data_IF_277175116780
#
_entry.id   IF_277175116780
#
_cell.length_a   1.000
_cell.length_b   1.000
_cell.length_c   1.000
_cell.angle_alpha   90.00
_cell.angle_beta   90.00
_cell.angle_gamma   90.00
#
_symmetry.space_group_name_H-M   'P 1'
#
loop_
_entity.id
_entity.type
_entity.pdbx_description
1 polymer ?
#
# COMPACT_ATOMS: atom_id res chain seq x y z
N UNK A 1 -37.33 -63.33 29.14
CA UNK A 1 -37.31 -61.63 29.89
C UNK A 1 -36.09 -60.87 28.80
N UNK A 2 -36.66 -59.82 28.23
CA UNK A 2 -36.01 -59.12 27.34
C UNK A 2 -35.00 -57.85 27.66
N UNK A 3 -33.74 -58.28 27.14
CA UNK A 3 -32.68 -57.16 28.14
C UNK A 3 -32.23 -56.25 26.76
N UNK A 4 -32.54 -54.67 26.61
CA UNK A 4 -32.55 -54.11 25.91
C UNK A 4 -31.21 -53.81 26.44
N UNK A 5 -30.01 -53.84 25.10
CA UNK A 5 -28.55 -53.52 25.32
C UNK A 5 -29.00 -51.79 24.65
N UNK A 6 -28.62 -51.13 25.81
CA UNK A 6 -28.67 -49.34 24.83
C UNK A 6 -26.82 -49.25 24.44
N UNK A 7 -27.07 -48.58 22.89
CA UNK A 7 -25.76 -48.56 22.28
C UNK A 7 -25.58 -47.18 22.61
N UNK A 8 -24.55 -46.80 23.72
CA UNK A 8 -24.05 -44.92 23.40
C UNK A 8 -22.98 -45.37 22.44
N UNK A 9 -23.34 -44.43 21.42
CA UNK A 9 -22.73 -44.08 20.54
C UNK A 9 -21.85 -42.85 21.03
N UNK A 10 -20.69 -42.85 21.48
CA UNK A 10 -20.13 -41.26 22.08
C UNK A 10 -19.32 -40.61 20.82
N UNK A 11 -20.21 -39.74 20.12
CA UNK A 11 -19.64 -38.90 19.62
C UNK A 11 -18.21 -38.20 19.74
N UNK A 12 -17.91 -38.42 19.42
CA UNK A 12 -15.71 -37.89 19.87
C UNK A 12 -15.88 -36.43 18.34
N UNK A 13 -16.34 -35.42 18.80
CA UNK A 13 -16.48 -34.03 18.10
C UNK A 13 -14.88 -33.91 17.99
N UNK A 14 -14.53 -33.94 16.71
CA UNK A 14 -13.43 -33.63 16.28
C UNK A 14 -13.42 -32.28 15.95
N UNK A 15 -13.01 -31.42 17.21
CA UNK A 15 -12.61 -29.90 17.35
C UNK A 15 -11.73 -29.78 16.45
N UNK A 16 -12.35 -29.59 15.15
CA UNK A 16 -11.20 -28.16 14.15
C UNK A 16 -11.41 -26.74 14.86
N UNK A 17 -10.08 -27.02 15.13
CA UNK A 17 -9.71 -25.10 16.00
C UNK A 17 -9.66 -24.92 14.30
N UNK A 18 -10.20 -24.38 14.13
CA UNK A 18 -10.43 -23.47 13.10
C UNK A 18 -9.38 -22.11 13.54
N UNK A 19 -8.00 -22.12 13.45
CA UNK A 19 -6.81 -21.11 13.64
C UNK A 19 -7.55 -20.00 13.17
N UNK A 20 -8.28 -18.91 13.54
CA UNK A 20 -8.30 -18.16 13.32
C UNK A 20 -7.35 -16.93 13.06
N UNK A 21 -6.97 -17.16 11.47
CA UNK A 21 -5.84 -16.25 11.53
C UNK A 21 -6.63 -14.75 11.61
N UNK A 22 -5.23 -13.90 12.53
CA UNK A 22 -6.02 -12.71 13.25
C UNK A 22 -5.75 -11.96 11.55
N UNK A 23 -7.09 -11.64 11.09
CA UNK A 23 -7.09 -10.52 10.45
C UNK A 23 -6.63 -9.00 10.05
N UNK A 24 -5.37 -8.78 10.79
CA UNK A 24 -4.50 -7.94 11.15
C UNK A 24 -3.14 -8.17 11.14
N UNK A 25 -2.56 -9.27 10.75
CA UNK A 25 -1.22 -9.22 10.21
C UNK A 25 -1.01 -8.95 8.85
N UNK A 26 0.21 -8.23 8.63
CA UNK A 26 0.01 -7.75 7.10
C UNK A 26 0.37 -8.69 6.43
N UNK A 27 0.11 -8.36 5.01
CA UNK A 27 0.16 -9.74 4.17
C UNK A 27 2.00 -9.84 3.89
N UNK A 28 2.73 -11.09 3.55
CA UNK A 28 3.52 -11.82 3.67
C UNK A 28 3.58 -11.55 1.92
N UNK A 29 2.97 -11.91 1.02
CA UNK A 29 2.49 -11.67 -0.26
C UNK A 29 1.37 -11.26 -0.87
N UNK A 30 1.41 -10.86 -2.04
CA UNK A 30 0.21 -9.95 -2.62
C UNK A 30 -0.04 -10.62 -3.89
N UNK A 31 -0.64 -11.32 -4.56
CA UNK A 31 -1.51 -11.61 -6.14
C UNK A 31 -1.79 -10.90 -6.67
N UNK A 32 -1.37 -10.91 -7.99
CA UNK A 32 -2.06 -10.30 -9.51
C UNK A 32 -3.40 -11.29 -9.45
N UNK A 33 -4.35 -10.29 -10.18
CA UNK A 33 -5.65 -10.54 -10.14
C UNK A 33 -5.73 -12.30 -10.87
N UNK A 34 -4.98 -12.55 -11.71
CA UNK A 34 -4.76 -13.77 -12.90
C UNK A 34 -3.31 -14.96 -12.02
N UNK A 35 -3.20 -14.24 -10.64
CA UNK A 35 -2.20 -14.83 -10.11
C UNK A 35 -1.14 -15.68 -10.63
N UNK A 36 -0.79 -14.61 -11.90
CA UNK A 36 0.56 -15.10 -12.53
C UNK A 36 1.66 -14.45 -12.09
N UNK A 37 1.49 -13.34 -10.95
CA UNK A 37 2.56 -11.68 -10.69
C UNK A 37 2.29 -12.36 -8.98
N UNK A 38 3.01 -12.09 -8.37
CA UNK A 38 3.13 -11.78 -6.67
C UNK A 38 4.48 -10.77 -6.22
N UNK A 39 3.74 -10.29 -5.48
CA UNK A 39 5.00 -9.19 -4.82
C UNK A 39 5.01 -9.89 -3.33
N UNK A 40 6.50 -10.27 -2.70
CA UNK A 40 6.09 -10.62 -1.67
C UNK A 40 7.35 -9.73 -0.67
N UNK A 41 7.56 -9.65 0.74
CA UNK A 41 8.53 -9.39 1.48
C UNK A 41 9.37 -10.49 1.84
N UNK A 42 10.34 -10.78 1.92
CA UNK A 42 11.09 -11.38 2.41
C UNK A 42 11.80 -11.39 3.92
N UNK A 43 11.79 -11.81 4.91
CA UNK A 43 12.55 -11.28 5.79
C UNK A 43 14.68 -12.10 5.70
N UNK A 44 14.59 -11.43 4.86
CA UNK A 44 16.18 -11.70 4.54
C UNK A 44 16.57 -10.71 3.53
N UNK A 45 18.21 -9.90 4.36
CA UNK A 45 18.89 -8.73 3.81
C UNK A 45 19.38 -9.26 2.72
N UNK A 46 19.55 -8.22 1.80
CA UNK A 46 20.49 -9.00 0.52
C UNK A 46 22.32 -8.08 0.65
N UNK A 47 22.79 -9.00 -0.05
CA UNK A 47 24.33 -8.23 -0.01
C UNK A 47 24.54 -6.83 -0.15
N UNK A 48 25.19 -6.30 0.61
CA UNK A 48 25.23 -4.64 0.34
C UNK A 48 23.84 -4.02 0.91
N UNK A 49 23.03 -4.58 1.88
CA UNK A 49 21.99 -4.24 2.59
C UNK A 49 22.61 -3.14 3.80
N UNK A 50 22.56 -1.57 3.47
CA UNK A 50 22.85 -0.71 4.75
C UNK A 50 21.80 -1.52 5.94
N UNK A 51 22.55 -1.24 7.48
CA UNK A 51 22.39 -1.64 8.55
C UNK A 51 20.23 -1.54 9.27
N UNK A 52 19.77 -1.16 8.01
CA UNK A 52 18.46 -0.87 8.07
C UNK A 52 17.46 -2.03 6.77
N UNK A 53 18.15 -2.22 5.77
CA UNK A 53 17.97 -3.58 4.73
C UNK A 53 17.82 -4.81 5.13
N UNK A 54 16.83 -4.94 6.28
CA UNK A 54 16.70 -6.58 7.14
C UNK A 54 15.53 -7.12 6.57
N UNK A 55 14.73 -6.82 5.63
CA UNK A 55 13.14 -7.27 4.07
C UNK A 55 14.25 -7.10 2.94
N UNK A 56 13.73 -7.72 1.80
CA UNK A 56 13.43 -7.79 0.68
C UNK A 56 12.09 -7.65 0.26
N UNK A 57 12.35 -6.72 -0.90
CA UNK A 57 10.62 -6.79 -1.49
C UNK A 57 11.18 -7.82 -2.84
N UNK A 58 10.23 -8.56 -3.09
CA UNK A 58 10.19 -9.27 -4.62
C UNK A 58 9.50 -9.18 -5.07
N UNK A 59 9.47 -9.00 -6.49
CA UNK A 59 8.71 -9.21 -7.85
C UNK A 59 8.74 -10.16 -8.43
N UNK A 60 7.76 -10.74 -8.19
CA UNK A 60 7.71 -12.44 -9.28
C UNK A 60 6.49 -12.44 -10.42
N UNK A 61 7.05 -13.85 -11.15
CA UNK A 61 6.31 -14.05 -12.44
C UNK A 61 6.26 -15.87 -11.99
N UNK A 62 5.21 -16.37 -11.30
CA UNK A 62 5.32 -17.54 -11.14
C UNK A 62 6.65 -17.70 -9.98
N UNK A 63 7.09 -18.36 -10.17
CA UNK A 63 8.26 -19.48 -9.74
C UNK A 63 9.90 -18.17 -9.73
N UNK A 64 9.55 -17.60 -11.08
CA UNK A 64 10.52 -16.77 -11.26
C UNK A 64 10.64 -15.20 -11.01
N UNK A 65 12.22 -14.99 -10.55
CA UNK A 65 11.94 -13.75 -9.65
C UNK A 65 12.52 -12.49 -10.92
N UNK A 66 11.29 -11.88 -10.62
CA UNK A 66 11.83 -10.30 -11.71
C UNK A 66 12.87 -9.44 -11.22
N UNK A 67 12.38 -9.18 -10.14
CA UNK A 67 13.44 -8.15 -9.04
C UNK A 67 13.44 -8.56 -7.54
N UNK A 68 14.52 -8.15 -6.90
CA UNK A 68 14.79 -7.49 -5.64
C UNK A 68 15.11 -6.70 -5.10
N UNK A 69 14.80 -5.62 -3.77
CA UNK A 69 14.86 -4.93 -3.48
C UNK A 69 15.23 -4.80 -2.09
N UNK A 70 16.50 -4.01 -1.71
CA UNK A 70 16.60 -4.45 -0.20
C UNK A 70 15.41 -3.21 0.22
N UNK A 71 14.81 -3.91 1.61
CA UNK A 71 14.01 -2.30 2.16
C UNK A 71 13.58 -2.69 3.57
N UNK A 72 11.98 -1.78 4.16
CA UNK A 72 12.50 -1.63 5.88
C UNK A 72 10.94 -1.81 5.55
N UNK A 73 10.63 -2.62 7.03
CA UNK A 73 9.16 -2.36 7.12
C UNK A 73 8.55 -3.57 6.15
N UNK A 74 6.76 -3.21 5.77
CA UNK A 74 6.43 -4.49 5.59
C UNK A 74 5.28 -3.98 4.33
N UNK A 75 4.45 -5.03 3.72
CA UNK A 75 3.81 -4.86 2.64
C UNK A 75 2.05 -3.69 3.15
N UNK A 76 1.39 -3.26 2.68
CA UNK A 76 0.11 -2.53 2.81
C UNK A 76 -0.86 -3.42 1.76
N UNK A 77 -0.31 -3.01 0.58
CA UNK A 77 -1.26 -3.34 -0.43
C UNK A 77 -0.30 -2.93 -1.81
N UNK A 78 -0.73 -3.95 -3.09
CA UNK A 78 -0.71 -3.65 -4.36
C UNK A 78 -1.54 -3.77 -5.44
N UNK A 79 -1.43 -2.80 -6.40
CA UNK A 79 -2.31 -1.99 -7.28
C UNK A 79 -2.38 -2.77 -8.54
N UNK A 80 -2.66 -3.67 -9.38
CA UNK A 80 -2.28 -4.22 -10.51
C UNK A 80 -2.84 -3.70 -11.51
N UNK A 81 -2.08 -3.30 -12.47
CA UNK A 81 -2.40 -2.17 -13.71
C UNK A 81 -3.79 -2.88 -14.59
N UNK A 82 -4.72 -2.63 -14.76
CA UNK A 82 -5.70 -3.31 -16.42
C UNK A 82 -5.04 -3.99 -16.64
N UNK A 83 -4.33 -3.63 -17.63
CA UNK A 83 -3.87 -4.12 -18.74
C UNK A 83 -2.29 -5.78 -18.47
N UNK A 84 -2.29 -5.17 -16.91
CA UNK A 84 -1.26 -6.28 -16.72
C UNK A 84 -0.06 -6.19 -16.83
N UNK A 85 0.70 -4.96 -17.15
CA UNK A 85 1.53 -4.47 -17.45
C UNK A 85 2.35 -4.32 -16.72
N UNK A 86 1.91 -3.35 -15.27
CA UNK A 86 2.77 -2.56 -13.78
C UNK A 86 1.79 -3.18 -12.69
N UNK A 87 2.68 -2.45 -12.08
CA UNK A 87 2.25 -3.16 -10.14
C UNK A 87 2.33 -2.25 -9.65
N UNK A 88 1.54 -1.17 -8.90
CA UNK A 88 1.76 0.19 -7.92
C UNK A 88 2.17 -0.61 -6.41
N UNK A 89 2.76 -0.86 -5.21
CA UNK A 89 2.73 -1.62 -4.06
C UNK A 89 3.10 -0.54 -3.08
N UNK A 90 2.51 -0.74 -2.11
CA UNK A 90 2.46 -0.01 -0.94
C UNK A 90 3.46 -0.66 0.21
N UNK A 91 4.46 -0.11 0.36
CA UNK A 91 5.25 -0.79 1.55
C UNK A 91 5.64 0.45 2.46
N UNK A 92 5.20 0.05 3.77
CA UNK A 92 4.74 0.76 4.91
C UNK A 92 6.53 0.78 5.44
N UNK A 93 7.35 1.70 5.07
CA UNK A 93 8.77 1.93 5.57
C UNK A 93 9.50 3.02 6.91
N UNK A 94 8.18 3.21 7.25
CA UNK A 94 8.12 3.83 8.68
C UNK A 94 6.97 4.53 9.37
N UNK A 95 7.30 6.09 10.06
CA UNK A 95 5.83 6.85 10.55
C UNK A 95 5.59 7.90 9.42
N UNK A 96 6.33 8.06 8.81
CA UNK A 96 5.99 9.06 7.53
C UNK A 96 6.85 8.50 6.30
N UNK A 97 6.62 9.11 5.45
CA UNK A 97 7.56 9.30 3.91
C UNK A 97 6.48 8.54 2.43
N UNK A 98 7.77 8.45 1.68
CA UNK A 98 6.95 7.91 0.37
C UNK A 98 6.48 6.18 0.31
N UNK A 99 5.70 5.28 0.63
CA UNK A 99 5.83 4.27 0.23
C UNK A 99 5.46 3.69 -0.78
N UNK A 100 5.18 4.22 -1.94
CA UNK A 100 5.27 3.75 -3.11
C UNK A 100 6.40 2.99 -3.93
N UNK A 101 6.10 2.23 -4.26
CA UNK A 101 7.17 1.24 -5.48
C UNK A 101 6.03 1.71 -6.62
N UNK A 102 6.96 1.66 -8.14
CA UNK A 102 6.19 1.18 -9.26
C UNK A 102 6.77 0.11 -10.17
N UNK A 103 6.76 -0.91 -10.06
CA UNK A 103 7.45 -2.14 -10.96
C UNK A 103 6.64 -2.27 -12.52
N UNK A 104 7.63 -2.39 -13.07
CA UNK A 104 6.89 -2.93 -14.86
C UNK A 104 6.94 -4.78 -14.40
N UNK A 105 5.75 -5.54 -14.87
CA UNK A 105 5.92 -7.06 -14.55
C UNK A 105 6.39 -7.55 -15.77
N UNK A 106 6.90 -6.57 -17.04
CA UNK A 106 7.58 -7.20 -18.26
C UNK A 106 9.48 -7.91 -18.06
N UNK A 107 9.75 -7.11 -16.75
CA UNK A 107 11.45 -7.00 -17.04
C UNK A 107 11.16 -7.40 -15.54
N UNK A 108 10.46 -6.47 -14.72
CA UNK A 108 10.52 -6.31 -13.18
C UNK A 108 11.49 -4.90 -13.12
N UNK A 109 11.96 -4.16 -13.97
CA UNK A 109 12.39 -2.75 -13.53
C UNK A 109 11.49 -1.79 -13.07
N UNK A 110 12.16 -1.32 -11.96
CA UNK A 110 11.64 0.07 -11.01
C UNK A 110 11.29 1.16 -11.29
N UNK A 111 10.23 0.77 -12.06
CA UNK A 111 9.77 2.66 -12.30
C UNK A 111 10.13 3.78 -11.62
N UNK A 112 9.62 3.21 -9.95
CA UNK A 112 9.69 4.09 -9.46
C UNK A 112 10.23 3.30 -7.80
N UNK A 113 11.01 4.23 -6.65
CA UNK A 113 11.01 3.45 -5.76
C UNK A 113 10.48 4.38 -4.57
N UNK A 114 10.80 4.55 -3.60
CA UNK A 114 10.85 5.11 -2.45
C UNK A 114 11.23 6.70 -2.57
N UNK A 115 11.43 7.26 -2.29
CA UNK A 115 12.44 8.32 -2.41
C UNK A 115 13.55 8.29 -1.43
N UNK A 116 13.83 7.37 -0.10
CA UNK A 116 14.08 6.99 0.93
C UNK A 116 14.18 5.80 0.72
N UNK A 117 14.19 4.98 -0.43
CA UNK A 117 15.05 3.40 -0.50
C UNK A 117 16.32 3.51 -0.17
N UNK A 118 17.30 4.21 -0.39
CA UNK A 118 18.79 4.41 -0.62
C UNK A 118 18.93 4.16 1.05
N UNK A 119 19.65 2.88 1.06
CA UNK A 119 20.04 2.91 2.93
C UNK A 119 20.65 3.89 3.43
N UNK A 120 22.02 4.75 2.68
CA UNK A 120 23.39 5.49 2.98
C UNK A 120 22.34 6.72 3.10
N UNK A 121 21.08 7.08 2.32
CA UNK A 121 21.08 8.76 2.41
C UNK A 121 19.40 9.06 3.08
N UNK A 122 18.66 7.83 3.40
CA UNK A 122 17.11 7.92 4.31
C UNK A 122 16.78 9.41 4.45
N UNK A 123 17.13 9.48 5.74
CA UNK A 123 16.83 10.65 6.75
C UNK A 123 16.88 11.98 5.36
N UNK A 124 18.71 12.50 4.96
CA UNK A 124 18.47 13.08 4.07
C UNK A 124 17.46 13.47 2.58
N UNK A 125 17.32 12.21 2.33
CA UNK A 125 16.24 11.95 1.26
C UNK A 125 15.04 12.26 1.65
N UNK A 126 14.25 11.52 2.67
CA UNK A 126 13.15 12.28 2.90
C UNK A 126 12.67 13.67 3.39
N UNK A 127 13.61 13.92 3.95
CA UNK A 127 13.46 15.74 4.37
C UNK A 127 13.64 16.54 3.36
N UNK A 128 14.53 16.20 2.02
CA UNK A 128 14.40 17.25 0.83
C UNK A 128 13.41 17.14 0.39
N UNK A 129 12.65 15.47 0.37
CA UNK A 129 11.30 15.48 -0.15
C UNK A 129 10.21 15.73 0.57
N UNK A 130 9.92 15.92 1.71
CA UNK A 130 9.41 16.40 2.59
C UNK A 130 8.90 17.84 2.39
N UNK A 131 10.23 18.59 2.73
CA UNK A 131 10.69 20.09 2.50
C UNK A 131 9.78 20.57 0.78
N UNK A 132 10.13 19.82 -0.29
CA UNK A 132 9.88 20.43 -1.33
C UNK A 132 8.37 19.99 -1.51
N UNK A 133 7.17 18.95 -0.98
CA UNK A 133 5.98 18.87 -0.90
C UNK A 133 5.59 20.11 -0.10
N UNK A 134 5.85 20.41 1.14
CA UNK A 134 5.44 21.40 2.38
C UNK A 134 5.34 22.64 1.27
N UNK A 135 6.65 22.45 0.38
CA UNK A 135 6.82 23.93 -0.06
C UNK A 135 5.89 24.32 -1.20
N UNK A 136 5.58 23.13 -1.70
CA UNK A 136 4.79 22.93 -3.07
C UNK A 136 2.93 23.39 -2.23
N UNK A 137 2.91 22.05 -1.18
CA UNK A 137 1.44 22.78 -0.70
C UNK A 137 0.87 24.27 0.12
N UNK A 138 2.40 24.75 0.59
CA UNK A 138 2.69 26.15 0.91
C UNK A 138 1.99 27.53 0.12
N UNK A 139 2.52 26.82 -1.47
CA UNK A 139 2.20 27.77 -2.25
C UNK A 139 0.54 27.85 -2.44
N UNK A 140 0.10 27.23 -2.52
CA UNK A 140 -1.49 26.81 -2.41
C UNK A 140 -1.78 27.56 -1.33
N UNK A 141 -1.64 27.24 -0.27
CA UNK A 141 -2.06 27.35 1.31
C UNK A 141 -0.90 28.10 1.92
N UNK A 142 -1.14 29.33 1.55
CA UNK A 142 0.15 30.51 2.34
C UNK A 142 -0.33 30.60 4.13
N UNK A 143 -1.62 29.95 4.43
CA UNK A 143 -1.47 29.88 6.06
C UNK A 143 -1.06 28.94 6.39
N UNK A 144 -0.58 27.79 5.77
CA UNK A 144 0.61 26.53 6.47
C UNK A 144 2.07 26.93 6.15
N UNK A 145 2.81 26.07 6.73
CA UNK A 145 4.10 26.63 6.81
C UNK A 145 4.77 25.43 7.23
N UNK A 146 6.60 25.36 6.92
CA UNK A 146 7.25 24.05 7.26
C UNK A 146 7.33 24.15 8.75
N UNK A 147 7.34 25.15 9.31
CA UNK A 147 7.01 25.00 11.34
C UNK A 147 5.95 24.16 11.61
N UNK A 148 5.18 24.21 10.67
CA UNK A 148 3.73 22.89 11.55
C UNK A 148 3.55 22.26 10.90
N UNK A 149 4.36 21.67 9.98
CA UNK A 149 4.24 20.55 9.11
C UNK A 149 4.88 19.14 10.26
N UNK A 150 4.03 18.30 10.26
CA UNK A 150 4.31 17.23 11.16
C UNK A 150 4.45 16.17 10.57
N UNK A 151 4.18 15.46 9.29
CA UNK A 151 4.32 14.18 8.47
C UNK A 151 3.74 14.16 7.52
N UNK A 152 3.98 13.31 6.31
CA UNK A 152 3.85 13.02 5.18
C UNK A 152 3.30 11.57 4.71
N UNK A 153 3.07 10.79 4.15
CA UNK A 153 2.41 9.54 3.84
C UNK A 153 1.99 9.20 2.42
N UNK A 154 3.30 9.11 1.11
CA UNK A 154 2.38 9.06 -0.27
C UNK A 154 2.76 7.44 -0.36
N UNK A 155 1.24 6.85 -1.02
CA UNK A 155 0.49 6.14 -0.87
C UNK A 155 -0.13 5.58 -2.52
N UNK A 156 -0.49 4.17 -3.10
CA UNK A 156 -0.96 4.00 -4.34
C UNK A 156 -2.39 4.60 -4.29
N UNK A 157 -3.43 4.38 -4.41
CA UNK A 157 -4.75 4.36 -4.50
C UNK A 157 -5.44 3.50 -5.36
N UNK A 158 -4.80 2.96 -6.58
CA UNK A 158 -5.00 2.30 -7.66
C UNK A 158 -4.83 2.90 -9.40
N UNK A 159 -5.51 2.23 -9.65
CA UNK A 159 -5.23 2.94 -11.39
C UNK A 159 -6.57 2.81 -12.11
N UNK A 160 -6.92 3.74 -12.45
CA UNK A 160 -7.99 4.59 -13.43
C UNK A 160 -8.00 2.99 -14.86
N UNK A 161 -9.38 3.01 -15.04
CA UNK A 161 -9.84 1.89 -16.14
C UNK A 161 -8.93 2.45 -17.24
N UNK A 162 -8.29 3.84 -17.99
CA UNK A 162 -7.33 3.99 -18.79
C UNK A 162 -6.13 3.37 -18.66
N UNK A 163 -5.57 2.70 -17.42
CA UNK A 163 -4.47 2.60 -16.72
C UNK A 163 -3.51 4.04 -16.32
N UNK A 164 -3.94 4.54 -15.65
CA UNK A 164 -3.52 5.59 -15.48
C UNK A 164 -3.22 5.78 -13.79
N UNK A 165 -2.19 5.66 -12.96
CA UNK A 165 -2.07 5.45 -11.86
C UNK A 165 -2.30 6.88 -10.91
N UNK A 166 -3.05 6.44 -9.95
CA UNK A 166 -3.99 7.12 -8.96
C UNK A 166 -2.72 7.43 -7.64
N UNK A 167 -2.42 8.57 -7.24
CA UNK A 167 -1.05 8.75 -5.98
C UNK A 167 -1.78 9.41 -5.40
N UNK A 168 -1.84 9.46 -3.39
CA UNK A 168 -2.21 10.08 -2.64
C UNK A 168 -1.21 10.40 -2.25
N UNK A 169 -0.92 12.17 -1.98
CA UNK A 169 0.05 12.35 -0.30
C UNK A 169 -0.53 12.77 0.09
N UNK A 170 -0.82 12.38 1.78
CA UNK A 170 -1.30 12.85 2.56
C UNK A 170 -0.39 13.64 3.58
N UNK A 171 -0.29 14.64 3.64
CA UNK A 171 0.41 15.98 4.34
C UNK A 171 -0.49 16.49 6.00
N UNK A 172 0.14 16.37 6.98
CA UNK A 172 -0.17 16.37 7.92
C UNK A 172 0.31 17.91 8.67
N UNK A 173 -0.56 19.25 9.25
CA UNK A 173 -0.14 20.17 9.90
C UNK A 173 -0.78 20.31 11.33
N UNK A 174 -0.04 20.44 12.16
CA UNK A 174 -0.20 20.64 13.45
C UNK A 174 -1.38 21.89 13.94
N UNK A 175 -1.44 23.04 12.64
CA UNK A 175 -2.36 23.31 12.79
C UNK A 175 -4.00 23.33 12.20
N UNK A 176 -3.41 22.18 11.83
CA UNK A 176 -4.68 21.73 11.06
C UNK A 176 -5.41 20.18 12.07
N UNK A 177 -6.01 20.23 13.00
CA UNK A 177 -6.26 19.58 14.17
C UNK A 177 -7.43 18.01 13.14
N UNK A 178 -8.02 18.73 12.44
CA UNK A 178 -8.85 17.71 12.04
C UNK A 178 -9.02 17.73 10.35
N UNK A 179 -7.82 17.99 9.95
CA UNK A 179 -7.42 18.02 8.67
C UNK A 179 -5.86 17.93 7.89
N UNK A 180 -6.37 17.20 6.70
CA UNK A 180 -4.93 17.11 6.19
C UNK A 180 -4.92 18.08 4.92
N UNK A 181 -4.01 18.35 4.42
CA UNK A 181 -3.46 18.50 2.89
C UNK A 181 -3.42 17.47 2.32
N UNK A 182 -4.56 16.80 1.16
CA UNK A 182 -4.09 16.08 0.02
C UNK A 182 -3.68 16.11 -1.00
N UNK A 183 -3.24 15.84 -1.69
CA UNK A 183 -2.19 16.05 -2.77
C UNK A 183 -2.40 14.51 -3.97
N UNK A 184 -3.90 14.61 -4.95
CA UNK A 184 -4.00 13.30 -5.53
C UNK A 184 -3.12 13.85 -6.90
N UNK A 185 -2.31 12.41 -7.31
CA UNK A 185 -1.62 12.93 -8.57
C UNK A 185 -2.00 11.62 -9.58
N UNK A 186 -2.53 12.01 -10.78
CA UNK A 186 -2.48 10.63 -11.71
C UNK A 186 -1.32 11.10 -12.28
N UNK A 187 -0.61 9.34 -12.90
CA UNK A 187 0.06 9.93 -13.76
C UNK A 187 0.05 8.57 -14.74
N UNK A 188 0.55 8.48 -16.07
CA UNK A 188 0.61 7.85 -16.79
C UNK A 188 2.17 7.48 -16.86
N UNK A 189 2.67 5.77 -17.40
CA UNK A 189 3.84 5.42 -17.33
C UNK A 189 4.56 6.07 -19.04
N UNK A 190 5.14 6.57 -19.15
CA UNK A 190 5.71 6.57 -20.46
C UNK A 190 7.32 6.46 -20.56
N UNK A 191 7.43 5.35 -21.64
CA UNK A 191 9.10 4.93 -21.65
C UNK A 191 9.97 4.59 -20.43
N UNK A 192 9.31 3.74 -19.26
CA UNK A 192 9.53 3.64 -17.99
C UNK A 192 9.61 4.53 -17.10
N UNK A 193 8.81 5.59 -17.42
CA UNK A 193 8.68 6.97 -16.53
C UNK A 193 7.28 7.28 -16.06
N UNK A 194 7.06 7.44 -14.52
CA UNK A 194 5.86 8.47 -14.23
C UNK A 194 5.51 10.11 -14.84
N UNK A 195 4.83 9.86 -15.64
CA UNK A 195 4.85 11.26 -16.63
C UNK A 195 3.28 12.17 -15.59
N UNK A 196 3.22 13.30 -14.53
CA UNK A 196 2.27 13.76 -14.38
C UNK A 196 1.45 14.16 -15.56
N UNK A 197 -0.12 13.79 -15.37
CA UNK A 197 -1.48 13.83 -16.43
C UNK A 197 -1.85 15.31 -15.88
N UNK A 198 -2.54 15.02 -14.54
CA UNK A 198 -3.35 15.84 -13.21
C UNK A 198 -2.59 15.48 -11.86
N UNK A 199 -2.94 17.48 -11.19
CA UNK A 199 -2.77 16.89 -9.60
C UNK A 199 -3.55 18.31 -8.87
N UNK A 200 -4.46 17.54 -8.50
CA UNK A 200 -5.61 18.35 -7.32
C UNK A 200 -5.29 18.42 -5.97
N UNK A 201 -4.69 19.26 -5.13
CA UNK A 201 -4.45 19.48 -4.15
C UNK A 201 -5.57 20.39 -3.45
N UNK A 202 -6.28 19.62 -1.77
CA UNK A 202 -7.20 19.96 -1.67
C UNK A 202 -6.69 19.89 0.33
N UNK A 203 -7.81 20.21 1.07
CA UNK A 203 -7.55 20.15 2.31
C UNK A 203 -8.89 19.10 2.54
N UNK A 204 -8.91 18.07 3.42
CA UNK A 204 -9.67 16.86 3.84
C UNK A 204 -9.59 16.73 5.08
N UNK A 205 -10.81 16.24 5.41
CA UNK A 205 -11.28 15.59 6.62
C UNK A 205 -10.26 14.81 7.42
N UNK A 206 -9.56 14.69 8.43
CA UNK A 206 -9.04 13.67 9.22
C UNK A 206 -9.32 13.71 10.73
N UNK A 207 -9.39 12.46 11.02
CA UNK A 207 -9.76 11.28 10.01
C UNK A 207 -10.74 11.22 9.76
N UNK A 208 -10.72 10.08 8.33
CA UNK A 208 -12.06 10.35 7.14
C UNK A 208 -13.24 10.14 8.03
N UNK A 209 -14.02 10.64 7.19
CA UNK A 209 -15.69 10.16 7.80
C UNK A 209 -16.16 8.91 7.85
N UNK A 210 -16.55 8.14 8.77
CA UNK A 210 -16.70 6.95 8.85
C UNK A 210 -17.86 6.70 7.69
N UNK A 211 -17.57 6.18 6.65
CA UNK A 211 -18.41 5.96 5.31
C UNK A 211 -19.38 4.72 6.48
N UNK A 212 -20.62 5.46 6.24
CA UNK A 212 -21.85 4.57 6.19
C UNK A 212 -21.85 3.80 5.61
N UNK A 213 -21.61 2.41 5.65
CA UNK A 213 -21.53 1.03 4.42
C UNK A 213 -23.28 1.23 3.81
N UNK A 214 -23.72 1.80 3.30
CA UNK A 214 -24.82 1.44 2.48
C UNK A 214 -24.75 0.05 1.77
N UNK A 215 -25.54 -0.94 2.33
CA UNK A 215 -25.22 -1.87 1.62
C UNK A 215 -26.41 -2.70 0.52
N UNK A 216 -27.34 -1.60 0.22
CA UNK A 216 -28.24 -1.91 -0.92
C UNK A 216 -27.97 -0.95 -2.20
N UNK A 217 -27.04 -0.40 -2.26
CA UNK A 217 -26.78 0.24 -3.65
C UNK A 217 -26.33 -0.83 -4.99
N UNK A 218 -27.08 -0.77 -5.70
CA UNK A 218 -27.06 -1.84 -6.78
C UNK A 218 -26.04 -1.37 -8.10
N UNK A 219 -25.32 -0.22 -8.10
CA UNK A 219 -24.36 -0.07 -8.93
C UNK A 219 -23.10 -0.92 -8.54
N UNK A 220 -22.84 -1.60 -7.40
CA UNK A 220 -21.74 -2.68 -7.21
C UNK A 220 -21.83 -3.51 -7.96
N UNK A 221 -22.65 -4.20 -8.74
CA UNK A 221 -22.83 -5.22 -8.94
C UNK A 221 -21.54 -5.05 -10.64
N UNK A 222 -21.55 -4.39 -11.11
CA UNK A 222 -20.75 -3.82 -12.23
C UNK A 222 -18.81 -3.49 -12.25
N UNK A 223 -19.23 -3.66 -10.75
CA UNK A 223 -17.36 -3.42 -10.85
C UNK A 223 -16.56 -4.86 -10.56
N UNK A 224 -15.78 -5.59 -11.14
CA UNK A 224 -14.79 -6.67 -10.82
C UNK A 224 -14.67 -6.02 -9.41
N UNK A 225 -15.11 -7.35 -8.54
CA UNK A 225 -14.67 -7.56 -6.96
C UNK A 225 -13.75 -6.36 -6.58
N UNK A 226 -13.94 -5.57 -5.88
CA UNK A 226 -12.69 -4.36 -5.63
C UNK A 226 -12.05 -5.37 -4.64
N UNK A 227 -11.12 -5.46 -4.56
CA UNK A 227 -10.31 -6.01 -3.45
C UNK A 227 -10.60 -5.64 -2.31
N UNK A 228 -10.81 -6.46 -0.80
CA UNK A 228 -11.28 -5.93 0.24
C UNK A 228 -10.34 -5.21 0.72
N UNK A 229 -10.68 -3.97 0.64
CA UNK A 229 -9.60 -2.30 1.41
C UNK A 229 -9.42 -3.38 2.82
N UNK A 230 -8.30 -3.82 2.82
CA UNK A 230 -7.68 -3.81 4.02
C UNK A 230 -7.43 -1.93 4.39
N UNK A 231 -8.55 -1.94 5.29
CA UNK A 231 -8.07 -1.01 5.75
C UNK A 231 -7.00 -1.15 6.87
N UNK A 232 -5.92 -0.84 6.55
CA UNK A 232 -4.84 -0.67 7.54
C UNK A 232 -5.00 0.56 8.25
N UNK A 233 -5.10 0.66 9.72
CA UNK A 233 -5.21 1.97 9.77
C UNK A 233 -4.03 2.07 10.09
N UNK A 234 -3.01 2.94 8.85
CA UNK A 234 -1.87 3.51 9.33
C UNK A 234 -2.75 4.48 10.46
N UNK A 235 -2.26 4.50 11.56
CA UNK A 235 -2.34 5.17 12.93
C UNK A 235 -1.62 6.88 12.32
N UNK A 236 -1.75 7.38 11.71
CA UNK A 236 -1.48 8.78 11.36
C UNK A 236 -1.06 9.48 12.91
#
# INVERSE_FOLDING_TARGET
MRLTVSLLIIALGVSIAQCAMREDDPPDELFSPDKRYSVKMLHTALPGSGPYGFFTLTVRAGDRVLSEFPTIGYLIDAFWSPDGRYVAVDNRRGNSGDYLWVFSLTDGHAIKKPVDAAPDHFAEDYKRFAHAMVKHVTAVFPELTNREFNKLFTFAMGWSASGDLQVKTNIDFRNLPDQIVAVWNTYKIVNNKLVLLNEKIEKAPWPPPRQILNLNNPNRALQPTAPQRHVFRAHL
#
